data_IF_130350921322
#
_entry.id   IF_130350921322
#
_cell.length_a   1.000
_cell.length_b   1.000
_cell.length_c   1.000
_cell.angle_alpha   90.00
_cell.angle_beta   90.00
_cell.angle_gamma   90.00
#
_symmetry.space_group_name_H-M   'P 1'
#
loop_
_entity.id
_entity.type
_entity.pdbx_description
1 polymer ?
#
# COMPACT_ATOMS: atom_id res chain seq x y z
N UNK A 1 -0.43 -20.36 -15.90
CA UNK A 1 -0.27 -18.67 -16.04
C UNK A 1 -1.01 -18.34 -14.87
N UNK A 2 -0.95 -18.15 -13.91
CA UNK A 2 -1.90 -17.66 -12.53
C UNK A 2 -1.51 -16.50 -12.27
N UNK A 3 -2.72 -15.65 -12.38
CA UNK A 3 -3.06 -14.65 -11.55
C UNK A 3 -3.14 -14.16 -10.43
N UNK A 4 -1.99 -15.29 -9.81
CA UNK A 4 -2.74 -14.59 -8.32
C UNK A 4 -2.62 -13.37 -7.93
N UNK A 5 -3.58 -12.83 -7.48
CA UNK A 5 -3.99 -11.49 -7.30
C UNK A 5 -2.87 -10.60 -6.64
N UNK A 6 -2.31 -9.33 -7.47
CA UNK A 6 -1.86 -8.51 -6.63
C UNK A 6 -2.58 -7.75 -5.09
N UNK A 7 -1.63 -9.03 -4.16
CA UNK A 7 -2.31 -8.16 -2.88
C UNK A 7 -1.85 -6.99 -2.27
N UNK A 8 -2.62 -6.47 -1.96
CA UNK A 8 -2.13 -5.05 -1.67
C UNK A 8 -2.36 -5.34 -0.10
N UNK A 9 -0.40 -5.39 -0.20
CA UNK A 9 -0.05 -5.48 1.55
C UNK A 9 -0.62 -4.41 2.39
N UNK A 10 -1.14 -4.22 3.83
CA UNK A 10 -0.92 -3.44 4.03
C UNK A 10 -0.17 -3.98 5.90
N UNK A 11 0.33 -2.73 6.70
CA UNK A 11 0.76 -3.43 7.63
C UNK A 11 -0.48 -3.59 9.18
N UNK A 12 -0.65 -4.27 10.03
CA UNK A 12 -1.59 -4.49 10.80
C UNK A 12 -1.51 -3.44 12.24
N UNK A 13 -2.48 -2.82 12.89
CA UNK A 13 -2.37 -1.95 13.85
C UNK A 13 -1.28 -2.59 14.88
N UNK A 14 -1.08 -3.69 15.28
CA UNK A 14 -0.69 -4.51 15.95
C UNK A 14 0.97 -4.41 15.96
N UNK A 15 1.42 -3.95 14.57
CA UNK A 15 2.44 -3.87 14.30
C UNK A 15 3.29 -2.66 14.78
N UNK A 16 2.86 -1.84 16.00
CA UNK A 16 2.68 -0.42 16.57
C UNK A 16 2.47 0.52 15.35
N UNK A 17 1.67 0.51 14.80
CA UNK A 17 1.46 1.47 14.16
C UNK A 17 0.16 2.51 14.30
N UNK A 18 -0.12 3.75 14.35
CA UNK A 18 -1.14 4.58 14.61
C UNK A 18 -2.25 3.85 13.84
N UNK A 19 -3.42 3.74 14.04
CA UNK A 19 -4.63 3.58 13.76
C UNK A 19 -5.26 4.55 12.85
N UNK A 20 -4.73 5.06 11.71
CA UNK A 20 -5.18 6.33 11.02
C UNK A 20 -6.50 6.07 10.23
N UNK A 21 -7.30 7.19 10.55
CA UNK A 21 -8.45 7.24 10.11
C UNK A 21 -8.63 7.60 8.64
N UNK A 22 -7.67 8.05 8.03
CA UNK A 22 -7.71 7.95 6.68
C UNK A 22 -7.63 6.53 5.92
N UNK A 23 -6.48 5.83 6.29
CA UNK A 23 -6.20 4.51 6.58
C UNK A 23 -7.42 3.94 6.34
N UNK A 24 -8.12 3.78 7.80
CA UNK A 24 -9.50 2.99 8.07
C UNK A 24 -10.53 3.07 6.92
N UNK A 25 -10.70 4.13 6.69
CA UNK A 25 -11.77 4.94 5.13
C UNK A 25 -11.24 4.17 3.82
N UNK A 26 -9.52 4.05 3.98
CA UNK A 26 -9.43 3.60 2.71
C UNK A 26 -9.32 1.91 2.49
N UNK A 27 -9.18 1.37 3.72
CA UNK A 27 -9.09 -0.34 3.49
C UNK A 27 -11.36 -0.25 2.72
N UNK A 28 -11.87 0.45 4.16
CA UNK A 28 -13.38 0.26 3.50
C UNK A 28 -13.72 0.66 1.94
N UNK A 29 -13.01 1.26 1.53
CA UNK A 29 -13.52 1.85 0.24
C UNK A 29 -12.83 1.13 -1.08
N UNK A 30 -12.01 0.39 -0.64
CA UNK A 30 -11.05 -0.87 -1.61
C UNK A 30 -12.22 -1.84 -1.17
N UNK A 31 -12.52 -2.37 0.26
CA UNK A 31 -13.38 -3.28 0.23
C UNK A 31 -14.53 -3.45 -0.78
N UNK A 32 -15.22 -1.89 -0.44
CA UNK A 32 -16.49 -1.61 -1.67
C UNK A 32 -16.08 -1.49 -2.89
N UNK A 33 -15.22 -1.36 -3.55
CA UNK A 33 -14.56 -1.40 -4.58
C UNK A 33 -14.03 -3.31 -5.27
N UNK A 34 -13.96 -4.28 -4.65
CA UNK A 34 -13.69 -5.30 -4.73
C UNK A 34 -12.43 -5.08 -4.90
N UNK A 35 -11.88 -4.43 -4.37
CA UNK A 35 -10.10 -4.38 -4.61
C UNK A 35 -9.49 -5.32 -2.47
N UNK A 36 -8.89 -6.26 -3.26
CA UNK A 36 -8.21 -7.07 -1.78
C UNK A 36 -7.50 -6.21 -1.09
N UNK A 37 -8.24 -5.93 0.51
CA UNK A 37 -6.34 -5.62 1.12
C UNK A 37 -6.12 -6.60 1.81
N UNK A 38 -5.00 -7.52 1.98
CA UNK A 38 -4.14 -8.00 3.09
C UNK A 38 -3.51 -7.48 4.19
N UNK A 39 -3.89 -7.26 5.24
CA UNK A 39 -3.23 -7.39 6.90
C UNK A 39 -1.95 -8.07 7.46
N UNK A 40 -0.98 -7.70 7.39
CA UNK A 40 0.27 -8.74 7.14
C UNK A 40 1.28 -8.00 7.48
N UNK A 41 2.41 -8.52 8.29
CA UNK A 41 4.11 -7.86 7.83
C UNK A 41 4.33 -7.44 6.90
N UNK A 42 4.93 -6.24 6.80
CA UNK A 42 5.83 -5.82 5.11
C UNK A 42 7.06 -5.96 6.22
N UNK A 43 7.81 -6.48 5.76
CA UNK A 43 9.10 -6.61 5.43
C UNK A 43 10.14 -5.76 4.43
N UNK A 44 11.06 -5.81 4.99
CA UNK A 44 11.76 -4.48 3.46
C UNK A 44 11.83 -4.60 2.45
N UNK A 45 12.44 -6.21 2.14
CA UNK A 45 12.68 -6.75 0.76
C UNK A 45 11.45 -6.94 -0.21
N UNK A 46 9.98 -7.25 1.10
CA UNK A 46 8.75 -6.67 0.25
C UNK A 46 8.67 -5.58 -0.26
N UNK A 47 8.81 -4.30 0.93
CA UNK A 47 8.49 -2.94 0.23
C UNK A 47 9.26 -2.71 -0.85
N UNK A 48 10.42 -3.13 -0.80
CA UNK A 48 11.27 -2.82 -2.29
C UNK A 48 11.01 -3.64 -3.71
N UNK A 49 10.39 -4.90 -3.08
CA UNK A 49 9.91 -5.60 -4.72
C UNK A 49 8.59 -5.17 -4.82
N UNK A 50 7.77 -3.99 -3.86
CA UNK A 50 6.36 -3.45 -4.57
C UNK A 50 6.20 -2.50 -5.57
N UNK A 51 5.27 -3.36 -6.81
CA UNK A 51 4.81 -2.61 -8.19
C UNK A 51 4.74 -0.72 -7.81
N UNK A 52 4.20 -0.68 -6.68
CA UNK A 52 3.58 0.22 -6.18
C UNK A 52 3.58 0.74 -4.57
N UNK A 53 3.81 1.83 -4.04
CA UNK A 53 3.97 2.04 -2.63
C UNK A 53 3.04 3.52 -2.52
N UNK A 54 2.48 3.82 -1.56
CA UNK A 54 1.42 4.77 -1.58
C UNK A 54 1.39 5.32 0.44
N UNK A 55 1.64 6.23 0.61
CA UNK A 55 0.95 7.20 1.57
C UNK A 55 -0.16 7.42 2.22
N UNK A 56 -0.91 7.14 3.58
CA UNK A 56 -1.84 7.80 3.44
C UNK A 56 -2.43 8.57 4.65
N UNK A 57 -3.36 9.65 4.76
CA UNK A 57 -2.85 10.52 5.86
C UNK A 57 -4.12 11.87 5.41
N UNK A 58 -4.11 12.41 6.48
CA UNK A 58 -5.52 14.03 6.59
C UNK A 58 -4.97 14.85 5.62
N UNK A 59 -3.74 15.38 5.67
CA UNK A 59 -2.80 16.29 4.73
C UNK A 59 -3.05 15.80 4.03
N UNK A 60 -2.40 14.82 3.07
CA UNK A 60 -1.59 13.70 1.69
C UNK A 60 -2.63 13.59 1.34
N UNK A 61 -4.04 13.10 1.89
CA UNK A 61 -4.84 12.06 1.20
C UNK A 61 -4.22 10.76 1.03
N UNK A 62 -4.24 10.33 -0.54
CA UNK A 62 -3.03 9.27 -0.96
C UNK A 62 -1.92 9.45 -1.73
N UNK A 63 -0.38 9.75 -1.72
CA UNK A 63 0.34 9.86 -2.28
C UNK A 63 1.49 8.79 -2.21
N UNK A 64 1.42 8.54 -3.88
CA UNK A 64 2.35 7.30 -4.45
C UNK A 64 3.58 7.80 -4.09
N UNK A 65 4.50 6.60 -3.62
CA UNK A 65 5.73 6.68 -3.54
C UNK A 65 6.44 6.11 -4.46
N UNK A 66 7.49 7.23 -5.37
CA UNK A 66 8.01 6.63 -6.73
C UNK A 66 9.58 6.12 -6.39
N UNK A 67 9.84 6.76 -5.31
CA UNK A 67 11.14 6.09 -4.85
C UNK A 67 11.17 5.98 -3.50
N UNK A 68 12.10 4.94 -3.29
CA UNK A 68 12.89 4.46 -2.01
C UNK A 68 14.68 4.74 -1.35
N UNK A 69 14.15 5.34 -0.91
CA UNK A 69 16.16 5.52 -0.61
C UNK A 69 16.86 5.45 -2.35
N UNK A 70 16.52 6.66 -2.92
CA UNK A 70 17.17 6.94 -4.18
C UNK A 70 16.33 5.44 -5.34
N UNK A 71 16.05 4.52 -4.91
CA UNK A 71 15.82 3.43 -5.81
C UNK A 71 14.40 3.18 -6.58
N UNK A 72 14.30 3.33 -7.59
CA UNK A 72 12.56 3.28 -8.09
C UNK A 72 11.69 2.33 -7.32
N UNK A 73 10.68 2.61 -7.56
CA UNK A 73 9.27 1.63 -6.78
C UNK A 73 8.54 1.55 -8.31
N UNK A 74 8.55 0.40 -8.26
CA UNK A 74 8.17 -0.34 -9.45
C UNK A 74 8.87 0.30 -11.04
N UNK A 75 7.93 1.60 -11.53
CA UNK A 75 8.32 1.78 -13.15
C UNK A 75 9.23 3.22 -12.76
N UNK A 76 9.00 3.86 -11.31
CA UNK A 76 9.39 5.04 -10.95
C UNK A 76 8.41 6.61 -11.09
N UNK A 77 6.94 5.71 -11.50
CA UNK A 77 6.25 6.66 -11.42
C UNK A 77 4.60 6.16 -10.62
N UNK A 78 4.18 7.08 -10.64
CA UNK A 78 2.10 6.70 -10.32
C UNK A 78 1.69 5.53 -11.01
N UNK A 79 1.47 4.27 -10.10
CA UNK A 79 0.66 3.06 -10.33
C UNK A 79 -0.50 3.87 -11.39
N UNK A 80 -1.38 2.59 -11.55
CA UNK A 80 -2.06 2.39 -12.62
C UNK A 80 -3.43 1.93 -11.84
N UNK A 81 -3.26 1.65 -10.51
CA UNK A 81 -4.19 0.83 -9.80
C UNK A 81 -4.74 1.39 -8.61
#
# INVERSE_FOLDING_TARGET
MDRRRRARGDAPIGAGLLEGITRGWLIEALGRAGIPVGEEAIDERRLRAAGEVFLSGTIKGIMPVTRIDGEAVGVGGPGGV
#
